data_IF_244913211683
#
_entry.id   IF_244913211683
#
_cell.length_a   1.000
_cell.length_b   1.000
_cell.length_c   1.000
_cell.angle_alpha   90.00
_cell.angle_beta   90.00
_cell.angle_gamma   90.00
#
_symmetry.space_group_name_H-M   'P 1'
#
loop_
_entity.id
_entity.type
_entity.pdbx_description
1 polymer ?
#
# COMPACT_ATOMS: atom_id res chain seq x y z
N UNK A 1 2.81 32.71 -50.14
CA UNK A 1 1.55 32.12 -49.42
C UNK A 1 1.63 30.63 -48.62
N UNK A 2 1.75 29.52 -49.65
CA UNK A 2 2.12 28.08 -49.38
C UNK A 2 3.13 27.71 -48.52
N UNK A 3 4.38 27.87 -48.76
CA UNK A 3 5.27 27.34 -47.79
C UNK A 3 5.68 27.96 -46.28
N UNK A 4 4.22 28.79 -46.39
CA UNK A 4 4.49 29.42 -44.50
C UNK A 4 3.44 28.93 -43.70
N UNK A 5 2.37 28.32 -44.29
CA UNK A 5 1.49 27.27 -44.20
C UNK A 5 1.90 26.02 -43.66
N UNK A 6 2.99 25.08 -44.60
CA UNK A 6 3.58 23.87 -44.54
C UNK A 6 4.53 24.15 -42.62
N UNK A 7 4.97 25.13 -43.06
CA UNK A 7 6.21 25.66 -41.50
C UNK A 7 5.43 25.55 -40.43
N UNK A 8 3.70 26.29 -40.48
CA UNK A 8 3.77 25.97 -39.41
C UNK A 8 3.16 24.20 -38.93
N UNK A 9 2.55 24.00 -40.27
CA UNK A 9 1.86 22.59 -39.75
C UNK A 9 3.04 21.83 -39.41
N UNK A 10 4.52 21.81 -39.50
CA UNK A 10 5.62 21.07 -39.35
C UNK A 10 5.98 21.18 -37.73
N UNK A 11 5.89 22.93 -37.76
CA UNK A 11 5.91 23.20 -35.98
C UNK A 11 4.76 22.81 -35.25
N UNK A 12 3.99 22.92 -35.58
CA UNK A 12 2.59 22.33 -34.92
C UNK A 12 2.70 20.77 -34.81
N UNK A 13 3.58 19.71 -35.23
CA UNK A 13 3.74 18.55 -35.37
C UNK A 13 4.65 18.63 -34.05
N UNK A 14 5.27 19.21 -34.35
CA UNK A 14 7.19 19.39 -33.64
C UNK A 14 6.05 19.32 -31.83
N UNK A 15 5.65 20.84 -31.90
CA UNK A 15 4.96 21.05 -30.45
C UNK A 15 3.96 20.00 -30.38
N UNK A 16 2.99 19.18 -31.31
CA UNK A 16 2.69 18.27 -30.60
C UNK A 16 3.06 16.86 -29.86
N UNK A 17 3.96 16.31 -30.60
CA UNK A 17 5.19 15.80 -29.97
C UNK A 17 5.99 16.01 -28.72
N UNK A 18 5.87 16.95 -28.98
CA UNK A 18 6.81 17.61 -27.45
C UNK A 18 6.31 17.79 -26.26
N UNK A 19 4.44 17.81 -26.50
CA UNK A 19 3.78 17.50 -25.93
C UNK A 19 3.18 16.32 -25.06
N UNK A 20 2.93 15.48 -26.19
CA UNK A 20 2.74 14.04 -26.26
C UNK A 20 4.45 13.36 -25.28
N UNK A 21 5.29 13.99 -25.76
CA UNK A 21 6.76 13.17 -24.96
C UNK A 21 6.49 14.18 -23.21
N UNK A 22 6.54 14.70 -22.97
CA UNK A 22 6.18 15.48 -21.98
C UNK A 22 5.67 15.03 -21.39
N UNK A 23 4.32 14.69 -21.77
CA UNK A 23 3.10 14.50 -20.71
C UNK A 23 3.04 12.65 -20.73
N UNK A 24 4.31 11.77 -21.42
CA UNK A 24 4.28 10.61 -21.23
C UNK A 24 5.61 10.41 -20.31
N UNK A 25 6.84 11.49 -20.52
CA UNK A 25 7.92 11.07 -19.92
C UNK A 25 7.83 11.84 -18.42
N UNK A 26 6.98 13.12 -18.11
CA UNK A 26 6.85 13.49 -16.76
C UNK A 26 6.04 12.99 -15.96
N UNK A 27 6.31 13.11 -14.77
CA UNK A 27 5.24 12.97 -14.09
C UNK A 27 4.46 13.92 -13.79
N UNK A 28 2.56 14.26 -13.56
CA UNK A 28 2.14 15.23 -13.25
C UNK A 28 2.89 16.18 -12.09
N UNK A 29 2.54 17.32 -12.02
CA UNK A 29 2.34 17.92 -11.11
C UNK A 29 1.91 17.64 -9.85
N UNK A 30 0.94 16.89 -9.53
CA UNK A 30 0.01 16.35 -8.52
C UNK A 30 1.02 14.69 -8.26
N UNK A 31 1.90 14.35 -9.15
CA UNK A 31 2.87 13.29 -8.40
C UNK A 31 3.83 13.65 -8.46
N UNK A 32 4.55 14.84 -8.83
CA UNK A 32 5.73 15.58 -8.68
C UNK A 32 5.39 15.75 -7.13
N UNK A 33 4.68 16.01 -6.21
CA UNK A 33 4.29 16.80 -5.12
C UNK A 33 4.00 15.48 -4.30
N UNK A 34 3.43 14.44 -4.71
CA UNK A 34 3.65 13.46 -4.10
C UNK A 34 4.78 12.83 -3.98
N UNK A 35 5.58 12.30 -4.88
CA UNK A 35 6.96 11.78 -5.24
C UNK A 35 8.25 12.38 -3.76
N UNK A 36 7.48 13.69 -3.52
CA UNK A 36 8.43 14.64 -2.67
C UNK A 36 8.27 14.62 -1.38
N UNK A 37 6.45 15.07 -1.30
CA UNK A 37 5.73 14.00 -0.06
C UNK A 37 6.67 13.12 0.86
N UNK A 38 6.23 11.72 -0.10
CA UNK A 38 6.94 10.23 -0.03
C UNK A 38 8.57 10.12 0.24
N UNK A 39 9.17 11.07 -0.67
CA UNK A 39 11.03 10.96 -0.28
C UNK A 39 10.93 11.72 0.98
N UNK A 40 10.23 12.80 1.67
CA UNK A 40 10.35 12.52 3.06
C UNK A 40 9.95 12.18 3.89
N UNK A 41 9.24 11.68 4.40
CA UNK A 41 8.63 10.68 4.94
C UNK A 41 9.28 9.66 4.99
N UNK A 42 9.76 9.12 4.21
CA UNK A 42 10.64 7.93 3.72
C UNK A 42 12.19 8.30 4.13
N UNK A 43 12.60 9.17 4.81
CA UNK A 43 13.78 9.81 5.53
C UNK A 43 13.43 9.67 6.96
N UNK A 44 12.42 10.24 7.16
CA UNK A 44 12.29 9.92 8.90
C UNK A 44 11.87 8.69 9.71
N UNK A 45 11.73 7.80 8.50
CA UNK A 45 10.77 6.62 8.89
C UNK A 45 11.93 5.43 9.08
N UNK A 46 12.95 6.01 9.13
CA UNK A 46 14.61 4.97 9.36
C UNK A 46 14.57 5.65 10.35
N UNK A 47 14.59 6.91 11.16
CA UNK A 47 14.57 7.48 12.61
C UNK A 47 13.87 6.78 13.66
N UNK A 48 12.24 6.61 13.03
CA UNK A 48 11.19 6.40 13.89
C UNK A 48 11.29 4.68 14.35
N UNK A 49 11.95 4.35 12.98
CA UNK A 49 11.60 2.37 13.33
C UNK A 49 13.07 2.07 13.82
N UNK A 50 13.99 2.73 13.87
CA UNK A 50 16.08 2.53 14.18
C UNK A 50 16.58 1.91 13.31
N UNK A 51 15.98 1.57 12.19
CA UNK A 51 16.41 1.01 11.04
C UNK A 51 16.69 1.56 10.04
N UNK A 52 17.96 1.88 9.58
CA UNK A 52 18.42 2.39 7.60
C UNK A 52 17.34 1.74 6.54
N UNK A 53 17.24 2.24 5.54
CA UNK A 53 17.41 1.21 4.40
C UNK A 53 18.94 0.63 3.91
N UNK A 54 18.90 -0.62 4.18
CA UNK A 54 19.75 -1.25 2.88
C UNK A 54 20.20 -0.74 1.49
N UNK A 55 18.85 -0.29 0.76
CA UNK A 55 18.32 0.23 -0.29
C UNK A 55 17.18 0.95 -0.20
N UNK A 56 17.87 2.01 -0.81
CA UNK A 56 16.42 3.04 -0.50
C UNK A 56 15.48 3.25 -1.86
N UNK A 57 14.24 2.88 -1.14
CA UNK A 57 12.85 2.50 -1.52
C UNK A 57 12.83 3.23 -3.40
N UNK A 58 12.36 2.55 -4.06
CA UNK A 58 11.47 3.27 -5.28
C UNK A 58 10.26 3.67 -5.24
N UNK A 59 9.93 5.30 -5.18
CA UNK A 59 8.58 5.17 -5.26
C UNK A 59 8.07 5.60 -6.42
N UNK A 60 6.73 5.20 -6.77
CA UNK A 60 6.43 5.19 -8.20
C UNK A 60 4.74 5.50 -7.80
N UNK A 61 4.70 6.51 -8.46
CA UNK A 61 3.00 7.03 -8.80
C UNK A 61 2.21 5.89 -10.17
N UNK A 62 0.86 6.29 -9.45
CA UNK A 62 0.14 5.06 -10.22
C UNK A 62 -1.42 6.02 -10.08
N UNK A 63 -2.30 6.14 -10.97
CA UNK A 63 -3.25 5.88 -11.71
C UNK A 63 -4.31 4.58 -10.68
N UNK A 64 -5.57 5.01 -10.30
CA UNK A 64 -6.59 3.97 -10.07
C UNK A 64 -6.51 2.70 -11.04
N UNK A 65 -6.64 3.29 -12.14
CA UNK A 65 -6.56 2.40 -13.14
C UNK A 65 -5.11 1.70 -13.66
N UNK A 66 -4.18 2.04 -13.30
CA UNK A 66 -3.11 1.34 -13.30
C UNK A 66 -3.15 0.63 -12.41
N UNK A 67 -3.47 0.99 -11.45
CA UNK A 67 -3.40 0.11 -9.76
C UNK A 67 -4.08 -1.47 -10.34
N UNK A 68 -5.36 -1.36 -10.87
CA UNK A 68 -6.48 -1.87 -11.01
C UNK A 68 -6.12 -3.11 -12.00
N UNK A 69 -5.66 -2.46 -13.26
CA UNK A 69 -4.56 -3.25 -14.19
C UNK A 69 -3.81 -4.11 -13.75
N UNK A 70 -2.62 -3.84 -12.92
CA UNK A 70 -1.76 -4.50 -11.74
C UNK A 70 -1.71 -5.22 -10.95
N UNK A 71 -3.18 -5.09 -10.13
CA UNK A 71 -3.16 -6.44 -8.97
C UNK A 71 -4.74 -6.08 -8.80
N UNK A 72 -5.47 -6.13 -9.52
CA UNK A 72 -6.89 -6.09 -9.59
C UNK A 72 -7.74 -7.57 -9.72
N UNK A 73 -8.42 -8.08 -9.63
CA UNK A 73 -8.75 -9.68 -10.34
C UNK A 73 -8.73 -9.63 -11.65
N UNK A 74 -7.60 -10.70 -11.75
CA UNK A 74 -7.32 -10.80 -13.06
C UNK A 74 -7.96 -12.26 -13.88
N UNK A 75 -7.88 -12.11 -14.81
CA UNK A 75 -8.78 -13.58 -15.18
C UNK A 75 -8.01 -15.59 -14.46
N UNK A 76 -6.79 -15.10 -14.82
CA UNK A 76 -5.97 -16.22 -14.08
C UNK A 76 -6.43 -16.41 -13.03
N UNK A 77 -6.72 -15.39 -11.69
CA UNK A 77 -7.49 -15.25 -10.49
C UNK A 77 -8.73 -15.80 -10.69
N UNK A 78 -9.56 -15.84 -11.55
CA UNK A 78 -10.73 -16.01 -11.42
C UNK A 78 -11.45 -17.31 -10.73
N UNK A 79 -10.89 -18.30 -11.01
CA UNK A 79 -10.87 -19.89 -10.84
C UNK A 79 -11.14 -19.74 -9.06
N UNK A 80 -9.73 -19.57 -8.79
CA UNK A 80 -9.49 -19.60 -7.29
C UNK A 80 -10.59 -18.48 -6.66
N UNK A 81 -10.87 -17.28 -6.76
CA UNK A 81 -11.42 -16.40 -6.36
C UNK A 81 -13.26 -17.26 -5.77
N UNK A 82 -13.57 -17.56 -7.38
CA UNK A 82 -14.71 -18.39 -7.59
C UNK A 82 -14.94 -19.84 -6.68
N UNK A 83 -13.94 -20.30 -6.44
CA UNK A 83 -13.44 -21.37 -5.31
C UNK A 83 -13.46 -20.65 -3.32
N UNK A 84 -13.08 -19.51 -3.32
CA UNK A 84 -13.55 -18.92 -2.04
C UNK A 84 -14.64 -18.09 -2.11
N UNK A 85 -15.10 -17.84 -2.88
CA UNK A 85 -16.51 -17.65 -3.07
C UNK A 85 -17.73 -18.25 -2.56
N UNK A 86 -17.59 -19.82 -3.27
CA UNK A 86 -18.30 -20.60 -2.96
C UNK A 86 -18.24 -21.06 -1.31
N UNK A 87 -16.90 -21.27 -0.81
CA UNK A 87 -16.15 -21.81 0.08
C UNK A 87 -17.09 -20.90 1.31
N UNK A 88 -16.97 -19.09 1.24
CA UNK A 88 -17.34 -18.79 1.61
C UNK A 88 -19.04 -18.56 1.65
N UNK A 89 -19.84 -18.66 0.70
CA UNK A 89 -21.16 -19.05 0.61
C UNK A 89 -21.78 -20.13 1.35
N UNK A 90 -20.97 -21.53 1.32
CA UNK A 90 -21.31 -22.76 1.54
C UNK A 90 -21.35 -22.68 3.26
N UNK A 91 -20.16 -22.19 3.33
CA UNK A 91 -19.94 -21.90 4.80
C UNK A 91 -21.07 -20.71 5.81
N UNK A 92 -21.83 -20.00 4.95
CA UNK A 92 -22.32 -18.97 5.50
C UNK A 92 -22.22 -17.70 6.29
N UNK A 93 -20.95 -17.84 5.87
CA UNK A 93 -20.06 -16.47 6.30
C UNK A 93 -20.41 -15.22 5.30
N UNK A 94 -21.36 -15.58 3.93
CA UNK A 94 -21.86 -14.64 3.20
C UNK A 94 -23.14 -14.98 2.43
N UNK A 95 -23.77 -13.93 2.32
CA UNK A 95 -24.64 -14.66 1.45
C UNK A 95 -24.38 -15.51 -0.07
N UNK A 96 -25.78 -16.06 -0.01
CA UNK A 96 -25.65 -16.18 -1.15
C UNK A 96 -25.08 -15.50 -3.08
N UNK A 97 -25.91 -14.43 -2.97
CA UNK A 97 -25.32 -13.13 -3.87
C UNK A 97 -24.26 -12.02 -3.74
N UNK A 98 -23.25 -12.60 -2.73
CA UNK A 98 -22.18 -12.06 -2.43
C UNK A 98 -21.07 -12.01 -3.69
N UNK A 99 -20.59 -11.12 -4.02
CA UNK A 99 -19.64 -11.09 -5.40
C UNK A 99 -18.32 -10.73 -4.91
N UNK A 100 -17.13 -11.78 -4.44
CA UNK A 100 -16.05 -11.76 -3.75
C UNK A 100 -14.69 -10.88 -5.01
N UNK A 101 -14.91 -11.29 -6.43
CA UNK A 101 -13.80 -10.66 -6.99
C UNK A 101 -14.96 -9.01 -7.59
N UNK A 102 -15.99 -8.46 -7.30
CA UNK A 102 -16.65 -7.58 -6.86
C UNK A 102 -15.94 -6.40 -5.69
N UNK A 103 -15.84 -7.26 -4.74
CA UNK A 103 -15.31 -6.99 -3.30
C UNK A 103 -13.87 -6.58 -3.55
N UNK A 104 -12.73 -7.68 -3.90
CA UNK A 104 -11.67 -7.06 -4.24
C UNK A 104 -10.68 -6.15 -4.64
N UNK A 105 -12.15 -5.90 -6.25
CA UNK A 105 -11.71 -5.18 -7.65
C UNK A 105 -11.68 -3.46 -6.54
N UNK A 106 -12.88 -3.56 -5.65
CA UNK A 106 -13.14 -2.55 -4.97
C UNK A 106 -12.03 -1.97 -3.80
N UNK A 107 -11.29 -3.25 -3.20
CA UNK A 107 -10.57 -3.01 -2.03
C UNK A 107 -9.37 -2.34 -3.12
N UNK A 108 -8.49 -3.26 -4.01
CA UNK A 108 -7.53 -2.46 -4.91
C UNK A 108 -7.58 -1.03 -5.16
N UNK A 109 -8.81 -0.48 -5.68
CA UNK A 109 -8.97 0.59 -6.02
C UNK A 109 -9.17 1.53 -4.73
N UNK A 110 -9.21 1.45 -3.73
CA UNK A 110 -9.36 1.99 -2.75
C UNK A 110 -7.85 2.10 -1.64
N UNK A 111 -6.88 1.41 -2.10
CA UNK A 111 -5.50 1.92 -1.97
C UNK A 111 -5.57 3.11 -2.11
N UNK A 112 -4.13 3.79 -0.96
CA UNK A 112 -3.58 4.52 -1.28
C UNK A 112 -2.24 4.55 -1.44
N UNK A 113 -1.41 3.38 -0.71
CA UNK A 113 -0.45 2.97 -1.31
C UNK A 113 0.13 1.55 -1.37
N UNK A 114 1.27 0.89 -1.56
CA UNK A 114 1.16 -0.27 -1.64
C UNK A 114 2.56 -0.70 -1.76
N UNK A 115 3.39 -1.59 -0.61
CA UNK A 115 4.57 -1.72 -1.03
C UNK A 115 4.88 -3.49 -1.90
N UNK A 116 5.66 -3.11 -2.66
CA UNK A 116 6.45 -4.73 -3.59
C UNK A 116 7.55 -4.83 -3.20
N UNK A 117 8.47 -5.29 -2.54
CA UNK A 117 9.47 -5.74 -2.52
C UNK A 117 10.41 -4.40 -2.03
N UNK A 118 11.26 -4.25 -2.96
CA UNK A 118 11.88 -2.38 -2.31
C UNK A 118 11.03 -1.27 -3.00
N UNK A 119 9.49 -1.43 -3.60
CA UNK A 119 9.02 -0.26 -4.29
C UNK A 119 7.61 -0.06 -3.63
N UNK A 120 7.64 1.24 -3.03
CA UNK A 120 6.34 1.81 -3.04
C UNK A 120 5.30 2.27 -3.97
N UNK A 121 4.19 1.77 -4.25
CA UNK A 121 3.36 2.21 -5.29
C UNK A 121 2.50 2.98 -4.71
N UNK A 122 2.16 4.31 -5.03
CA UNK A 122 1.15 5.10 -4.40
C UNK A 122 0.03 5.53 -5.70
N UNK A 123 -1.16 5.58 -5.40
CA UNK A 123 -2.44 5.86 -5.95
C UNK A 123 -2.35 7.64 -6.09
N UNK A 124 -2.23 8.12 -6.54
CA UNK A 124 -2.23 9.80 -6.42
C UNK A 124 -3.45 10.26 -6.38
N UNK A 125 -4.39 9.50 -6.84
CA UNK A 125 -5.98 10.34 -6.74
C UNK A 125 -6.68 9.66 -5.68
N UNK A 126 -6.22 8.98 -5.09
CA UNK A 126 -6.61 8.36 -3.67
C UNK A 126 -5.52 9.15 -2.50
N UNK A 127 -4.51 9.38 -2.88
CA UNK A 127 -3.50 10.35 -2.05
C UNK A 127 -4.30 11.43 -1.43
N UNK A 128 -4.66 11.95 -2.35
CA UNK A 128 -5.14 13.89 -2.15
C UNK A 128 -6.44 13.32 -1.52
N UNK A 129 -6.98 12.42 -2.22
CA UNK A 129 -8.48 12.49 -1.39
C UNK A 129 -8.68 12.41 0.32
N UNK A 130 -7.50 11.86 0.44
CA UNK A 130 -7.58 11.01 2.01
C UNK A 130 -6.37 11.95 2.87
N UNK A 131 -5.94 13.56 2.89
CA UNK A 131 -5.43 14.02 3.29
C UNK A 131 -4.15 13.28 4.08
N UNK A 132 -3.72 13.62 5.23
CA UNK A 132 -2.95 13.52 6.44
C UNK A 132 -2.84 11.84 6.86
N UNK A 133 -4.58 11.33 6.19
CA UNK A 133 -4.22 9.80 6.59
C UNK A 133 -3.13 8.75 5.14
N UNK A 134 -3.10 9.83 4.36
CA UNK A 134 -2.17 9.49 3.54
C UNK A 134 -0.64 9.22 4.04
N UNK A 135 -0.29 10.34 4.73
CA UNK A 135 1.21 10.20 4.99
C UNK A 135 1.16 9.05 6.43
N UNK A 136 0.60 8.67 7.12
CA UNK A 136 0.34 7.69 7.56
C UNK A 136 0.66 6.16 6.63
N UNK A 137 -0.58 6.29 5.79
CA UNK A 137 -0.13 5.09 5.19
C UNK A 137 1.36 4.88 4.33
N UNK A 138 1.89 5.90 3.95
CA UNK A 138 3.32 5.93 3.41
C UNK A 138 3.85 5.62 4.62
N UNK A 139 3.89 6.06 5.79
CA UNK A 139 5.06 5.85 7.27
C UNK A 139 4.93 3.91 7.03
N UNK A 140 3.70 3.66 6.68
CA UNK A 140 3.39 2.22 6.83
C UNK A 140 4.42 1.60 6.12
N UNK A 141 4.21 1.49 4.37
CA UNK A 141 4.33 1.05 3.33
C UNK A 141 6.01 1.03 4.03
N UNK A 142 6.71 2.17 3.82
CA UNK A 142 7.85 2.64 3.66
C UNK A 142 8.63 1.46 5.02
N UNK A 143 7.45 1.03 6.45
CA UNK A 143 8.45 0.53 7.28
C UNK A 143 8.17 -1.11 6.69
N UNK A 144 6.82 -1.34 5.83
CA UNK A 144 7.23 -2.79 4.82
C UNK A 144 8.76 -3.12 3.88
N UNK A 145 9.49 -1.62 3.50
CA UNK A 145 10.02 -1.73 2.80
C UNK A 145 11.85 -2.24 3.70
N UNK A 146 11.51 -1.68 5.10
CA UNK A 146 12.69 -2.49 6.03
C UNK A 146 12.73 -3.46 6.14
N UNK A 147 11.56 -3.96 6.94
CA UNK A 147 11.12 -5.09 7.07
C UNK A 147 11.76 -6.02 6.07
N UNK A 148 11.00 -6.07 4.92
CA UNK A 148 11.79 -6.88 3.59
C UNK A 148 13.09 -7.05 3.70
N UNK A 149 13.69 -5.68 4.20
CA UNK A 149 14.97 -5.81 4.03
C UNK A 149 16.20 -7.04 5.04
N UNK A 150 15.49 -6.17 6.14
CA UNK A 150 16.48 -6.78 7.65
C UNK A 150 16.12 -8.48 8.00
N UNK A 151 14.42 -8.87 7.60
CA UNK A 151 13.81 -10.05 8.08
C UNK A 151 13.42 -10.73 7.30
N UNK A 152 12.69 -10.09 6.40
CA UNK A 152 11.93 -11.11 4.84
C UNK A 152 11.82 -12.65 5.56
N UNK A 153 10.95 -12.45 6.49
CA UNK A 153 10.28 -13.62 7.34
C UNK A 153 9.55 -14.58 6.32
N UNK A 154 9.59 -15.97 6.57
CA UNK A 154 8.95 -17.18 5.57
C UNK A 154 7.53 -16.73 6.43
N UNK A 155 6.74 -17.55 5.40
CA UNK A 155 5.32 -17.58 6.14
C UNK A 155 5.01 -18.87 6.30
N UNK A 156 4.25 -19.64 6.96
CA UNK A 156 3.76 -20.92 7.78
C UNK A 156 2.80 -21.10 6.64
N UNK A 157 2.47 -22.37 6.31
CA UNK A 157 1.77 -22.49 5.64
C UNK A 157 0.23 -23.20 6.09
N UNK A 158 0.06 -23.33 7.44
CA UNK A 158 -0.96 -23.24 8.25
C UNK A 158 -1.54 -21.41 8.68
N UNK A 159 -2.99 -22.03 8.40
CA UNK A 159 -3.46 -20.43 8.40
C UNK A 159 -3.13 -19.78 10.00
N UNK A 160 -3.36 -20.00 10.81
CA UNK A 160 -2.75 -19.97 12.25
C UNK A 160 -1.44 -18.98 12.38
N UNK A 161 -0.03 -20.04 11.33
CA UNK A 161 1.19 -19.34 11.67
C UNK A 161 1.66 -18.24 10.42
N UNK A 162 0.41 -18.11 9.25
CA UNK A 162 0.60 -17.20 8.12
C UNK A 162 -0.01 -15.94 8.69
N UNK A 163 -1.21 -16.04 9.82
CA UNK A 163 -1.67 -15.05 10.59
C UNK A 163 -0.85 -14.09 11.39
N UNK A 164 -0.12 -15.60 12.46
CA UNK A 164 1.19 -14.75 13.59
C UNK A 164 1.84 -13.93 12.91
N UNK A 165 2.76 -14.16 11.67
CA UNK A 165 3.68 -13.73 11.40
C UNK A 165 3.05 -12.39 10.50
N UNK A 166 2.25 -12.91 9.74
CA UNK A 166 1.68 -11.30 9.19
C UNK A 166 1.18 -10.13 10.42
N UNK A 167 0.71 -10.60 11.91
CA UNK A 167 0.08 -9.61 12.67
C UNK A 167 1.90 -8.75 12.81
N UNK A 168 2.65 -9.87 13.47
CA UNK A 168 3.72 -9.34 13.52
C UNK A 168 4.16 -7.97 12.54
N UNK A 169 3.79 -8.20 11.47
CA UNK A 169 4.63 -7.58 10.85
C UNK A 169 3.51 -6.38 10.42
N UNK A 170 2.22 -6.43 10.25
CA UNK A 170 1.62 -5.41 10.21
C UNK A 170 1.29 -4.65 11.67
N UNK A 171 2.05 -5.01 12.63
CA UNK A 171 1.46 -4.54 13.78
C UNK A 171 2.78 -3.48 14.16
N UNK A 172 4.02 -3.91 13.53
CA UNK A 172 5.25 -2.96 13.65
C UNK A 172 5.10 -1.71 12.60
N UNK A 173 4.55 -2.25 11.48
CA UNK A 173 4.41 -1.13 10.43
C UNK A 173 3.27 -0.15 10.69
N UNK A 174 2.01 -0.41 11.59
CA UNK A 174 1.32 0.69 12.35
C UNK A 174 2.23 1.36 13.57
N UNK A 175 2.55 0.65 14.18
CA UNK A 175 3.46 1.27 15.73
C UNK A 175 4.66 1.95 15.01
N UNK A 176 4.89 2.06 13.60
CA UNK A 176 5.99 2.96 13.23
C UNK A 176 5.45 4.24 12.68
N UNK A 177 3.83 4.09 12.12
CA UNK A 177 3.20 5.08 11.23
C UNK A 177 2.32 5.72 12.42
N UNK A 178 2.03 5.10 13.58
CA UNK A 178 1.65 6.05 14.41
C UNK A 178 2.55 6.51 15.30
N UNK A 179 3.59 6.33 15.98
CA UNK A 179 4.78 6.96 15.77
C UNK A 179 4.79 7.83 14.83
N UNK A 180 5.02 7.89 13.63
CA UNK A 180 5.36 9.17 13.41
C UNK A 180 3.92 10.22 12.82
N UNK A 181 2.68 9.66 13.16
CA UNK A 181 1.53 10.40 13.19
C UNK A 181 1.72 11.37 14.51
N UNK A 182 2.28 10.99 15.54
CA UNK A 182 1.94 11.23 16.96
C UNK A 182 3.27 12.54 16.87
N UNK A 183 4.17 12.15 16.29
CA UNK A 183 5.44 13.15 16.09
C UNK A 183 5.25 14.62 15.07
N UNK A 184 4.60 14.14 14.20
CA UNK A 184 3.71 15.31 13.53
C UNK A 184 2.20 16.07 13.63
N UNK A 185 1.66 15.77 14.98
CA UNK A 185 0.15 16.24 15.21
C UNK A 185 -0.85 15.60 14.03
N UNK A 186 -0.25 14.05 13.50
CA UNK A 186 -1.64 13.40 12.57
C UNK A 186 -2.59 12.90 13.52
N UNK A 187 -3.85 12.71 12.97
CA UNK A 187 -4.59 12.09 13.48
C UNK A 187 -4.91 10.39 13.16
N UNK A 188 -4.67 9.46 14.32
CA UNK A 188 -4.65 8.17 13.70
C UNK A 188 -6.05 7.55 13.09
N UNK A 189 -6.01 7.19 12.30
CA UNK A 189 -6.78 6.94 11.43
C UNK A 189 -6.42 4.94 10.87
N UNK A 190 -6.78 4.11 11.95
CA UNK A 190 -6.70 2.72 11.53
C UNK A 190 -7.71 1.94 12.02
N UNK A 191 -7.83 0.41 11.33
CA UNK A 191 -8.39 -0.98 11.74
C UNK A 191 -8.33 -1.17 13.02
N UNK A 192 -9.24 -1.07 13.88
CA UNK A 192 -8.80 -1.46 14.95
C UNK A 192 -9.79 -2.53 15.02
N UNK A 193 -11.34 -2.64 14.57
CA UNK A 193 -12.42 -4.21 14.80
C UNK A 193 -12.20 -4.62 13.80
N UNK A 194 -12.63 -5.93 13.88
CA UNK A 194 -13.12 -6.76 12.27
C UNK A 194 -14.20 -6.46 11.94
N UNK A 195 -14.77 -6.94 10.29
CA UNK A 195 -15.50 -6.15 9.65
C UNK A 195 -17.11 -7.49 9.84
N UNK A 196 -17.88 -6.95 10.69
CA UNK A 196 -18.86 -8.14 10.75
C UNK A 196 -19.82 -8.05 9.39
N UNK A 197 -19.79 -6.65 8.71
CA UNK A 197 -20.03 -7.05 7.28
C UNK A 197 -19.74 -7.21 6.24
N UNK A 198 -18.83 -7.37 5.92
CA UNK A 198 -18.18 -8.37 5.23
C UNK A 198 -17.30 -9.21 6.33
N UNK A 199 -17.51 -10.35 6.25
CA UNK A 199 -16.14 -11.05 7.11
C UNK A 199 -15.47 -11.79 6.48
N UNK A 200 -15.85 -12.01 5.44
CA UNK A 200 -14.20 -12.50 4.74
C UNK A 200 -13.07 -11.97 4.19
N UNK A 201 -13.21 -10.00 4.91
CA UNK A 201 -12.20 -8.98 4.74
C UNK A 201 -11.43 -9.26 6.18
N UNK A 202 -12.11 -10.01 7.16
CA UNK A 202 -11.21 -10.00 8.68
C UNK A 202 -9.72 -10.88 8.12
N UNK A 203 -10.10 -12.05 7.38
CA UNK A 203 -8.58 -12.57 7.22
C UNK A 203 -7.51 -11.46 6.68
N UNK A 204 -7.94 -10.28 6.24
CA UNK A 204 -6.98 -9.30 5.67
C UNK A 204 -7.13 -8.04 7.01
N UNK A 205 -8.02 -8.01 7.76
CA UNK A 205 -7.92 -6.94 8.60
C UNK A 205 -7.55 -7.99 10.48
N UNK A 206 -7.63 -9.11 10.61
CA UNK A 206 -6.68 -9.82 11.30
C UNK A 206 -5.48 -9.34 11.91
N UNK A 207 -4.14 -9.16 10.83
CA UNK A 207 -2.85 -8.70 11.09
C UNK A 207 -3.13 -7.26 12.00
N UNK A 208 -3.46 -6.70 11.52
CA UNK A 208 -3.62 -5.15 11.88
C UNK A 208 -4.61 -5.26 13.24
N UNK A 209 -5.74 -5.33 13.68
CA UNK A 209 -6.43 -5.76 14.89
C UNK A 209 -5.76 -6.40 15.69
N UNK A 210 -4.85 -7.49 15.99
CA UNK A 210 -4.64 -7.97 16.51
C UNK A 210 -3.32 -7.80 17.24
N UNK A 211 -2.15 -7.67 15.67
CA UNK A 211 -0.85 -7.16 15.64
C UNK A 211 -0.54 -5.78 16.49
N UNK A 212 -1.51 -5.25 16.00
CA UNK A 212 -1.16 -3.40 17.10
C UNK A 212 -1.06 -3.82 18.13
N UNK A 213 -1.94 -4.60 19.12
CA UNK A 213 -1.83 -4.79 20.31
C UNK A 213 -0.33 -5.47 20.82
N UNK A 214 -0.14 -6.97 20.34
CA UNK A 214 0.95 -7.66 19.96
C UNK A 214 2.44 -6.44 20.35
N UNK A 215 2.67 -5.72 18.92
CA UNK A 215 3.61 -4.87 18.55
C UNK A 215 3.84 -4.16 19.56
N UNK A 216 2.91 -3.23 20.27
CA UNK A 216 2.50 -2.48 21.28
C UNK A 216 2.98 -3.22 22.29
N UNK A 217 2.67 -4.14 22.90
CA UNK A 217 2.95 -4.85 24.19
C UNK A 217 4.46 -5.19 24.61
N UNK A 218 5.55 -5.77 22.61
CA UNK A 218 6.57 -5.59 22.74
C UNK A 218 7.63 -4.56 22.96
N UNK A 219 6.63 -3.45 22.14
CA UNK A 219 7.56 -2.30 22.08
C UNK A 219 7.82 -1.50 23.78
N UNK A 220 6.40 -1.64 24.43
CA UNK A 220 6.54 -1.64 25.69
C UNK A 220 7.70 -1.86 26.93
N UNK A 221 7.39 -3.18 26.25
CA UNK A 221 8.38 -4.43 27.01
C UNK A 221 10.00 -4.29 26.58
N UNK A 222 10.15 -4.12 25.96
CA UNK A 222 12.07 -4.15 25.47
C UNK A 222 12.44 -3.16 23.86
N UNK A 223 10.93 -2.20 23.54
CA UNK A 223 11.45 -1.63 22.76
C UNK A 223 11.65 -2.26 21.34
N UNK A 224 12.46 -1.42 20.47
CA UNK A 224 12.88 -2.49 18.67
C UNK A 224 13.11 -3.29 18.87
N UNK A 225 14.30 -3.28 19.79
CA UNK A 225 15.28 -4.72 20.06
C UNK A 225 14.38 -6.10 20.69
N UNK A 226 13.19 -6.14 21.35
CA UNK A 226 12.29 -7.23 21.25
C UNK A 226 11.60 -7.09 20.36
N UNK A 227 11.08 -6.06 19.37
CA UNK A 227 10.35 -6.61 17.85
C UNK A 227 11.45 -7.45 16.99
N UNK A 228 12.32 -6.72 16.97
CA UNK A 228 13.27 -6.70 16.06
C UNK A 228 13.64 -8.78 16.28
N UNK A 229 13.60 -9.32 17.21
CA UNK A 229 14.15 -10.87 18.32
C UNK A 229 12.74 -11.13 17.53
N UNK A 230 11.47 -10.62 17.67
CA UNK A 230 10.38 -11.39 17.17
C UNK A 230 10.23 -12.13 15.71
N UNK A 231 11.17 -11.53 15.40
CA UNK A 231 11.13 -12.12 13.77
C UNK A 231 11.48 -13.61 13.13
N UNK A 232 13.11 -13.60 14.35
CA UNK A 232 14.00 -14.85 14.41
C UNK A 232 13.10 -16.11 15.17
#
# INVERSE_FOLDING_TARGET
MRYRSLFALFLMGIFFIAFLYHNYSYPSEDAQQVLQIASNISKEIKEIRGLSFKENPKIITLTKEEALKKWGPSREDYQEIKKWELIYKMTFLVSLDYNLTKTKRKETASWIAVTSGNKVYIISENFFKTGDTAERVLAHEFTHVIQKQYFDPKYPETLDGNLAIKALIEGDADLTADLYCKKHGIKIEKITSLNLKDPPMNFGYFPYVFGDKFVEYLYQKGGWELINDAYS
#
